data_IF_277823938235
#
_entry.id   IF_277823938235
#
_cell.length_a   1.000
_cell.length_b   1.000
_cell.length_c   1.000
_cell.angle_alpha   90.00
_cell.angle_beta   90.00
_cell.angle_gamma   90.00
#
_symmetry.space_group_name_H-M   'P 1'
#
loop_
_entity.id
_entity.type
_entity.pdbx_description
1 polymer ?
#
# COMPACT_ATOMS: atom_id res chain seq x y z
N UNK A 1 9.97 -5.17 -8.87
CA UNK A 1 10.46 -3.85 -7.29
C UNK A 1 11.55 -4.28 -6.24
N UNK A 2 11.88 -3.33 -6.54
CA UNK A 2 13.74 -3.50 -6.05
C UNK A 2 13.38 -3.91 -4.49
N UNK A 3 14.40 -5.14 -3.53
CA UNK A 3 14.44 -5.15 -2.26
C UNK A 3 14.10 -4.11 -1.01
N UNK A 4 14.71 -3.02 -1.65
CA UNK A 4 14.58 -1.96 -0.93
C UNK A 4 13.47 -1.65 -0.94
N UNK A 5 12.74 -1.23 -1.97
CA UNK A 5 11.24 -1.08 -1.78
C UNK A 5 10.38 -1.91 -1.22
N UNK A 6 10.28 -3.03 -1.11
CA UNK A 6 9.83 -3.92 -0.27
C UNK A 6 9.99 -4.31 1.15
N UNK A 7 11.45 -3.98 1.62
CA UNK A 7 11.75 -3.90 3.17
C UNK A 7 11.37 -2.28 3.45
N UNK A 8 11.42 -1.35 2.68
CA UNK A 8 10.40 -0.03 2.85
C UNK A 8 8.80 -0.10 3.03
N UNK A 9 8.31 -0.99 2.47
CA UNK A 9 7.01 -0.98 2.74
C UNK A 9 6.46 -1.82 4.00
N UNK A 10 7.11 -2.54 3.95
CA UNK A 10 6.89 -3.78 5.00
C UNK A 10 7.18 -2.72 6.60
N UNK A 11 8.48 -2.13 6.80
CA UNK A 11 8.54 -1.13 7.79
C UNK A 11 7.56 -0.36 7.97
N UNK A 12 7.48 0.87 7.29
CA UNK A 12 6.06 1.79 7.09
C UNK A 12 4.49 0.78 7.74
N UNK A 13 4.58 -0.48 6.93
CA UNK A 13 3.20 -0.98 7.64
C UNK A 13 3.32 -1.39 9.00
N UNK A 14 4.77 -2.24 9.79
CA UNK A 14 4.59 -2.58 10.86
C UNK A 14 4.64 -1.10 11.87
N UNK A 15 5.49 -0.04 11.58
CA UNK A 15 5.74 1.29 12.21
C UNK A 15 4.15 2.09 12.36
N UNK A 16 3.14 2.08 11.47
CA UNK A 16 2.37 2.74 11.68
C UNK A 16 0.79 2.10 11.37
N UNK A 17 0.84 0.79 11.81
CA UNK A 17 -0.38 0.07 11.65
C UNK A 17 -0.25 -1.00 12.69
N UNK A 18 0.95 -1.56 12.99
CA UNK A 18 1.62 -2.45 14.03
C UNK A 18 1.43 -3.73 13.05
N UNK A 19 1.51 -4.01 11.96
CA UNK A 19 1.43 -4.86 10.86
C UNK A 19 2.42 -5.47 10.09
N UNK A 20 2.95 -6.72 10.97
CA UNK A 20 4.02 -7.51 10.44
C UNK A 20 3.20 -8.49 8.86
N UNK A 21 3.80 -7.91 7.82
CA UNK A 21 3.24 -8.61 6.37
C UNK A 21 4.32 -9.23 5.55
N UNK A 22 4.49 -10.27 5.19
CA UNK A 22 4.99 -10.44 3.81
C UNK A 22 4.93 -10.28 2.74
N UNK A 23 6.19 -11.09 1.93
CA UNK A 23 5.78 -10.11 0.60
C UNK A 23 4.66 -10.29 -0.58
N UNK A 24 3.91 -11.67 0.03
CA UNK A 24 2.93 -11.97 -0.69
C UNK A 24 1.77 -11.33 -0.49
N UNK A 25 1.51 -10.96 1.09
CA UNK A 25 0.42 -10.31 1.37
C UNK A 25 0.68 -8.70 0.80
N UNK A 26 1.86 -8.12 0.74
CA UNK A 26 1.75 -6.87 -0.04
C UNK A 26 1.39 -6.99 -1.47
N UNK A 27 2.03 -7.96 -1.73
CA UNK A 27 1.66 -8.11 -3.84
C UNK A 27 0.08 -8.47 -3.83
N UNK A 28 -0.64 -9.38 -2.48
CA UNK A 28 -2.06 -9.20 -2.63
C UNK A 28 -2.87 -8.07 -2.61
N UNK A 29 -2.10 -7.24 -1.74
CA UNK A 29 -2.59 -5.85 -1.52
C UNK A 29 -2.85 -4.92 -2.54
N UNK A 30 -1.67 -5.13 -3.53
CA UNK A 30 -0.97 -4.00 -4.51
C UNK A 30 -2.22 -4.41 -5.89
N UNK A 31 -2.82 -6.20 -5.62
CA UNK A 31 -3.27 -6.78 -6.86
C UNK A 31 -5.18 -6.14 -5.99
N UNK A 32 -5.09 -6.80 -5.09
CA UNK A 32 -6.76 -5.87 -4.81
C UNK A 32 -7.03 -4.10 -5.34
N UNK A 33 -5.88 -3.92 -4.83
CA UNK A 33 -6.37 -2.18 -5.35
C UNK A 33 -6.45 -2.04 -7.18
N UNK A 34 -5.31 -2.64 -7.23
CA UNK A 34 -5.59 -2.48 -9.19
C UNK A 34 -6.59 -3.51 -9.83
N UNK A 35 -7.29 -4.26 -8.66
CA UNK A 35 -9.02 -4.97 -9.07
C UNK A 35 -10.09 -4.05 -8.58
N UNK A 36 -9.70 -2.25 -8.18
CA UNK A 36 -10.94 -1.96 -7.42
C UNK A 36 -11.21 -1.89 -6.19
N UNK A 37 -10.76 -2.99 -5.40
CA UNK A 37 -11.14 -3.54 -3.73
C UNK A 37 -10.67 -2.30 -2.89
N UNK A 38 -9.94 -1.46 -3.63
CA UNK A 38 -9.74 0.04 -2.63
C UNK A 38 -10.69 0.98 -2.68
N UNK A 39 -10.50 2.12 -2.30
CA UNK A 39 -10.78 3.43 -2.51
C UNK A 39 -9.87 4.49 -3.18
N UNK A 40 -9.79 4.84 -4.74
CA UNK A 40 -9.02 6.34 -4.42
C UNK A 40 -9.15 7.57 -3.84
N UNK A 41 -8.16 8.16 -3.03
CA UNK A 41 -7.82 8.82 -1.87
C UNK A 41 -7.55 10.43 -3.01
N UNK A 42 -6.31 10.28 -3.85
CA UNK A 42 -5.81 11.33 -4.56
C UNK A 42 -5.08 11.10 -5.19
N UNK A 43 -4.70 11.59 -6.77
CA UNK A 43 -4.25 11.61 -7.21
C UNK A 43 -2.70 11.82 -6.94
N UNK A 44 -1.47 11.62 -6.98
CA UNK A 44 -0.15 12.21 -6.44
C UNK A 44 0.40 12.86 -7.59
N UNK A 45 0.75 12.14 -8.61
CA UNK A 45 1.54 12.07 -9.86
C UNK A 45 1.00 11.20 -10.63
N UNK A 46 0.97 11.61 -12.35
CA UNK A 46 1.03 10.92 -13.81
C UNK A 46 0.76 9.32 -12.92
N UNK A 47 1.54 8.53 -12.05
CA UNK A 47 1.70 7.23 -12.39
C UNK A 47 1.43 6.78 -10.81
N UNK A 48 1.33 7.56 -9.97
CA UNK A 48 1.93 7.56 -8.48
C UNK A 48 0.22 7.68 -7.38
N UNK A 49 -0.75 7.25 -7.15
CA UNK A 49 -1.85 7.37 -6.23
C UNK A 49 -1.76 7.01 -4.92
N UNK A 50 -2.82 7.87 -3.97
CA UNK A 50 -3.03 7.22 -2.64
C UNK A 50 -4.39 6.37 -2.80
N UNK A 51 -4.47 5.42 -2.06
CA UNK A 51 -5.23 4.42 -2.23
C UNK A 51 -5.88 4.60 -0.28
N UNK A 52 -7.01 4.10 0.02
CA UNK A 52 -7.55 3.16 1.14
C UNK A 52 -7.93 1.83 0.57
N UNK A 53 -7.36 0.77 1.61
CA UNK A 53 -7.74 -0.25 1.61
C UNK A 53 -8.07 -0.98 2.75
N UNK A 54 -8.99 -1.75 3.00
CA UNK A 54 -9.80 -2.37 4.21
C UNK A 54 -8.32 -3.62 4.15
N UNK A 55 -7.77 -4.02 5.07
CA UNK A 55 -7.36 -5.30 5.05
C UNK A 55 -6.99 -5.92 6.58
N UNK A 56 -7.18 -6.77 7.13
CA UNK A 56 -7.54 -7.42 8.59
C UNK A 56 -8.19 -6.24 9.60
N UNK A 57 -9.28 -6.11 9.08
CA UNK A 57 -9.95 -5.05 10.11
C UNK A 57 -9.56 -3.76 10.26
N UNK A 58 -8.20 -3.25 9.62
CA UNK A 58 -7.61 -2.48 9.44
C UNK A 58 -7.70 -0.98 8.21
N UNK A 59 -7.89 -0.03 8.12
CA UNK A 59 -8.02 0.73 7.09
C UNK A 59 -6.93 1.54 6.69
N UNK A 60 -6.17 0.94 5.63
CA UNK A 60 -4.76 1.13 5.45
C UNK A 60 -4.80 2.31 4.07
N UNK A 61 -3.58 3.07 4.50
CA UNK A 61 -3.73 4.41 3.21
C UNK A 61 -2.59 3.78 2.80
N UNK A 62 -2.41 3.66 1.41
CA UNK A 62 -1.43 3.28 0.69
C UNK A 62 -0.74 3.52 -0.23
N UNK A 63 0.11 3.86 -0.64
CA UNK A 63 0.88 4.89 -1.95
C UNK A 63 0.72 3.89 -3.32
N UNK A 64 0.25 4.23 -4.23
CA UNK A 64 0.54 2.58 -5.06
C UNK A 64 0.44 3.34 -6.67
N UNK A 65 1.97 2.69 -6.77
CA UNK A 65 2.10 2.81 -8.58
C UNK A 65 1.80 2.03 -9.58
N UNK A 66 1.06 2.59 -10.55
CA UNK A 66 0.16 2.15 -11.48
C UNK A 66 1.04 1.96 -12.04
N UNK A 67 1.84 1.99 -12.83
CA UNK A 67 3.20 1.55 -14.17
C UNK A 67 3.84 -0.11 -12.84
N UNK A 68 4.06 0.55 -12.27
CA UNK A 68 5.09 -0.44 -11.32
C UNK A 68 3.98 -1.83 -11.01
N UNK A 69 2.69 -1.54 -10.72
CA UNK A 69 1.19 -2.23 -10.10
C UNK A 69 1.65 -2.76 -8.63
N UNK A 70 2.12 -1.49 -7.97
CA UNK A 70 2.89 -1.90 -6.75
C UNK A 70 2.67 -1.06 -5.49
N UNK A 71 2.71 -1.37 -4.40
CA UNK A 71 3.06 -0.19 -3.42
C UNK A 71 4.41 0.00 -2.86
N UNK A 72 4.13 1.43 -3.01
CA UNK A 72 5.73 1.86 -2.75
C UNK A 72 5.65 2.25 -0.97
N UNK A 73 4.76 2.62 -0.45
CA UNK A 73 5.18 3.09 0.91
C UNK A 73 3.44 2.82 1.75
N UNK A 74 3.48 2.88 2.62
CA UNK A 74 1.95 3.21 3.57
C UNK A 74 1.82 4.48 4.14
N UNK A 75 0.68 5.15 4.05
CA UNK A 75 0.66 6.79 4.81
C UNK A 75 0.47 6.26 5.90
N UNK A 76 0.80 7.64 6.90
CA UNK A 76 -0.03 7.32 8.65
C UNK A 76 -1.62 7.17 8.33
N UNK A 77 -1.75 6.50 9.67
CA UNK A 77 -3.24 6.54 9.91
C UNK A 77 -3.89 7.91 9.82
N UNK A 78 -5.22 8.24 9.68
CA UNK A 78 -5.74 9.69 9.85
C UNK A 78 -6.27 9.47 11.43
N UNK A 79 -5.77 10.43 12.34
CA UNK A 79 -6.29 10.97 13.26
C UNK A 79 -7.04 11.14 13.29
#
# INVERSE_FOLDING_TARGET
MMHAERSHTKRRLAERYGLEVSSDEIFQMAKAIAHGQGTLIAHQSRHVDHWQLVYQGQLLRLVFDRQRRSIITALPPLT
#
